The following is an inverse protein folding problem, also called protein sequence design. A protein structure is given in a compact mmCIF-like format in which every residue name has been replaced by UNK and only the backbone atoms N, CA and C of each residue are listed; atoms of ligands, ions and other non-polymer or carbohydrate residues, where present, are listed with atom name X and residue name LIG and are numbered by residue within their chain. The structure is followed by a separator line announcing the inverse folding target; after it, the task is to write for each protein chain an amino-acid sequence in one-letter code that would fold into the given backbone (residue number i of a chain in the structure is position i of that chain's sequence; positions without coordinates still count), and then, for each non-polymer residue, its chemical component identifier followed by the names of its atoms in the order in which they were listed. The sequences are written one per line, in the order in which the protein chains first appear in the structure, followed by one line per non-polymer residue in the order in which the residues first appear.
data_IF_257178214838
#
_entry.id   IF_257178214838
#
_cell.length_a   1.000
_cell.length_b   1.000
_cell.length_c   1.000
_cell.angle_alpha   90.00
_cell.angle_beta   90.00
_cell.angle_gamma   90.00
#
_symmetry.space_group_name_H-M   'P 1'
#
loop_
_entity.id
_entity.type
_entity.pdbx_description
1 polymer ?
#
# COMPACT_ATOMS: atom_id res chain seq x y z
N UNK A 1 34.90 4.55 4.86
CA UNK A 1 34.44 5.89 4.62
C UNK A 1 34.87 6.30 6.72
N UNK A 2 34.85 7.55 6.43
CA UNK A 2 35.38 8.55 7.95
C UNK A 2 34.20 8.13 8.97
N UNK A 3 34.40 8.17 10.39
CA UNK A 3 33.27 8.25 11.29
C UNK A 3 32.06 9.35 10.81
N UNK A 4 32.73 10.71 10.41
CA UNK A 4 31.62 12.08 10.23
C UNK A 4 30.98 11.86 9.02
N UNK A 5 31.08 10.80 7.85
CA UNK A 5 29.86 10.49 6.94
C UNK A 5 29.02 9.63 7.50
N UNK A 6 29.39 8.80 8.30
CA UNK A 6 28.05 7.75 9.50
C UNK A 6 27.46 9.14 10.22
N UNK A 7 27.61 9.84 11.08
CA UNK A 7 27.45 10.90 11.45
C UNK A 7 26.22 11.57 10.38
N UNK A 8 26.22 11.81 9.23
CA UNK A 8 26.05 12.71 8.69
C UNK A 8 24.71 11.52 7.86
N UNK A 9 24.69 10.59 7.62
CA UNK A 9 23.45 9.54 8.03
C UNK A 9 22.42 9.53 8.83
N UNK A 10 22.67 9.21 9.67
CA UNK A 10 22.36 9.65 11.38
C UNK A 10 21.27 10.82 11.46
N UNK A 11 22.20 11.69 11.13
CA UNK A 11 21.14 13.17 10.67
C UNK A 11 20.31 13.20 9.87
N UNK A 12 20.50 12.73 8.92
CA UNK A 12 19.92 12.57 7.71
C UNK A 12 18.42 12.00 7.58
N UNK A 13 18.72 10.22 8.04
CA UNK A 13 16.98 10.10 8.79
C UNK A 13 16.58 10.42 9.93
N UNK A 14 17.06 10.91 10.80
CA UNK A 14 16.47 11.77 11.65
C UNK A 14 15.59 12.99 11.14
N UNK A 15 16.27 13.73 10.63
CA UNK A 15 15.43 14.78 9.37
C UNK A 15 14.34 14.22 8.76
N UNK A 16 14.56 13.18 8.16
CA UNK A 16 13.47 12.63 7.37
C UNK A 16 12.22 12.60 8.45
N UNK A 17 12.65 11.38 9.40
CA UNK A 17 11.78 11.09 10.41
C UNK A 17 10.68 12.39 11.12
N UNK A 18 11.72 13.30 11.24
CA UNK A 18 10.97 14.52 12.40
C UNK A 18 10.57 15.38 11.65
N UNK A 19 11.26 16.08 10.81
CA UNK A 19 10.68 17.08 9.61
C UNK A 19 9.74 16.51 8.75
N UNK A 20 10.39 16.15 7.60
CA UNK A 20 9.63 15.24 6.45
C UNK A 20 8.61 14.50 7.30
N UNK A 21 8.20 14.08 8.00
CA UNK A 21 7.51 13.09 8.55
C UNK A 21 7.32 12.05 7.39
N UNK A 22 8.18 11.53 7.03
CA UNK A 22 8.01 10.54 6.03
C UNK A 22 7.64 9.10 6.94
N UNK A 23 6.91 7.99 6.17
CA UNK A 23 6.59 6.82 6.54
C UNK A 23 7.14 6.03 7.09
N UNK A 24 7.53 5.31 7.97
CA UNK A 24 8.38 4.33 8.64
C UNK A 24 9.14 3.37 7.21
N UNK A 25 8.06 2.77 6.58
CA UNK A 25 8.57 2.58 5.24
C UNK A 25 9.84 3.02 4.29
N UNK A 26 8.81 4.35 3.72
CA UNK A 26 10.02 5.15 3.44
C UNK A 26 11.67 5.32 3.67
N UNK A 27 11.36 5.70 5.03
CA UNK A 27 12.63 5.90 5.89
C UNK A 27 13.43 4.49 5.82
N UNK A 28 13.28 2.90 6.13
CA UNK A 28 13.80 2.05 6.03
C UNK A 28 13.90 1.59 4.61
N UNK A 29 13.27 2.25 3.38
CA UNK A 29 14.15 1.80 1.88
C UNK A 29 14.58 2.57 1.77
N UNK A 30 14.79 3.80 1.90
CA UNK A 30 15.82 4.86 1.93
C UNK A 30 17.70 4.42 2.52
N UNK A 31 17.39 3.93 3.75
CA UNK A 31 18.62 3.45 4.60
C UNK A 31 18.75 2.19 4.14
N UNK A 32 18.28 1.44 3.07
CA UNK A 32 18.37 0.31 2.35
C UNK A 32 19.27 0.58 1.33
N UNK A 33 18.42 1.34 0.36
CA UNK A 33 18.91 2.12 -0.45
C UNK A 33 20.58 2.88 -0.61
N UNK A 34 20.50 3.69 0.45
CA UNK A 34 21.97 4.13 0.98
C UNK A 34 22.63 3.58 1.58
N UNK A 35 22.96 2.33 2.33
CA UNK A 35 23.59 1.31 2.05
C UNK A 35 24.28 0.75 0.82
N UNK A 36 23.33 0.24 -0.23
CA UNK A 36 23.82 -0.09 -1.13
C UNK A 36 24.62 0.97 -1.45
N UNK A 37 24.31 2.55 -2.03
CA UNK A 37 25.48 3.60 -1.98
C UNK A 37 26.64 3.34 -1.24
N UNK A 38 26.78 3.64 -0.08
CA UNK A 38 27.89 3.00 0.89
C UNK A 38 28.69 2.20 0.93
N UNK A 39 28.53 0.72 0.46
CA UNK A 39 28.63 -0.43 0.17
C UNK A 39 30.10 0.28 -1.14
N UNK A 40 29.36 0.55 -1.92
CA UNK A 40 29.90 0.98 -3.10
C UNK A 40 31.03 2.38 -3.21
N UNK A 41 31.12 3.08 -2.72
CA UNK A 41 31.79 4.19 -2.38
C UNK A 41 33.46 3.13 -1.25
N UNK A 42 32.62 2.55 -0.16
CA UNK A 42 33.64 1.89 0.70
C UNK A 42 35.04 0.66 -0.53
N UNK A 43 33.65 0.39 -1.33
CA UNK A 43 34.87 -0.64 -2.47
C UNK A 43 35.36 0.20 -3.65
N UNK A 44 35.25 1.08 -3.37
CA UNK A 44 35.61 2.48 -4.70
C UNK A 44 36.80 3.27 -3.51
N UNK A 45 37.04 3.12 -2.70
CA UNK A 45 37.65 3.49 -1.94
C UNK A 45 37.82 5.06 -1.87
N UNK A 46 36.10 5.54 -2.43
CA UNK A 46 35.85 7.06 -2.09
C UNK A 46 35.69 7.02 -0.36
N UNK A 47 36.25 8.28 -0.21
CA UNK A 47 36.76 8.34 1.89
C UNK A 47 35.09 9.75 2.28
N UNK A 48 35.16 10.40 0.99
CA UNK A 48 33.92 11.36 1.77
C UNK A 48 33.13 11.62 0.70
N UNK A 49 31.60 11.84 1.35
CA UNK A 49 30.19 12.06 0.38
C UNK A 49 30.37 13.36 -0.89
N UNK A 50 31.48 13.99 -0.14
CA UNK A 50 32.00 14.97 -1.18
C UNK A 50 32.63 15.09 -2.46
N UNK A 51 33.49 13.71 -2.47
CA UNK A 51 34.22 12.85 -3.13
C UNK A 51 33.47 12.14 -4.77
N UNK A 52 32.07 11.92 -3.98
CA UNK A 52 31.30 11.44 -5.50
C UNK A 52 30.42 12.40 -6.14
N UNK A 53 31.62 11.26 -7.14
CA UNK A 53 31.14 12.14 -8.98
C UNK A 53 29.92 11.48 -9.21
N UNK A 54 29.18 12.56 -10.09
CA UNK A 54 27.71 11.71 -11.54
C UNK A 54 27.82 10.33 -11.83
N UNK A 55 29.72 10.15 -12.75
CA UNK A 55 29.86 8.89 -13.27
C UNK A 55 29.99 8.11 -12.30
N UNK A 56 30.14 8.31 -10.59
CA UNK A 56 30.62 6.99 -10.02
C UNK A 56 28.70 6.69 -9.16
N UNK A 57 27.98 8.21 -9.33
CA UNK A 57 26.59 7.27 -9.25
C UNK A 57 25.76 6.59 -10.82
N UNK A 58 26.36 7.06 -11.42
CA UNK A 58 25.75 6.64 -13.40
C UNK A 58 26.37 5.13 -12.45
N UNK A 59 27.41 4.54 -12.24
CA UNK A 59 28.49 3.16 -12.52
C UNK A 59 27.63 2.56 -11.01
N UNK A 60 27.46 2.78 -9.95
CA UNK A 60 26.23 2.27 -8.97
C UNK A 60 25.46 1.69 -9.85
N UNK A 61 24.53 2.50 -10.25
CA UNK A 61 23.15 2.35 -11.00
C UNK A 61 23.14 1.02 -11.81
N UNK A 62 24.23 1.32 -13.00
CA UNK A 62 24.22 0.21 -13.91
C UNK A 62 24.94 -1.29 -12.81
N UNK A 63 25.39 -0.93 -12.28
CA UNK A 63 25.97 -2.33 -11.51
C UNK A 63 24.63 -2.87 -10.75
N UNK A 64 23.83 -1.96 -10.09
CA UNK A 64 22.66 -2.36 -9.62
C UNK A 64 21.92 -2.89 -10.59
N UNK A 65 21.47 -2.67 -11.97
CA UNK A 65 20.70 -3.12 -13.34
C UNK A 65 21.42 -4.28 -13.36
N UNK A 66 22.33 -4.47 -13.42
CA UNK A 66 23.13 -5.44 -13.77
C UNK A 66 23.00 -6.77 -13.13
N UNK A 67 22.60 -6.41 -11.67
CA UNK A 67 22.51 -7.42 -10.40
C UNK A 67 20.83 -7.64 -10.34
N UNK A 68 19.84 -7.32 -11.70
CA UNK A 68 18.59 -7.64 -11.76
C UNK A 68 17.90 -6.33 -11.24
N UNK A 69 18.15 -5.39 -10.30
CA UNK A 69 17.26 -4.37 -10.41
C UNK A 69 16.06 -4.17 -11.06
N UNK A 70 14.63 -4.24 -10.70
CA UNK A 70 13.97 -3.30 -11.52
C UNK A 70 14.03 -1.55 -11.93
N UNK A 71 13.60 -1.75 -13.10
CA UNK A 71 14.14 0.32 -13.09
C UNK A 71 12.80 1.11 -11.91
N UNK A 72 12.07 1.02 -11.58
CA UNK A 72 11.02 1.54 -10.41
C UNK A 72 12.06 1.25 -8.99
N UNK A 73 12.67 0.39 -8.77
CA UNK A 73 13.65 0.35 -7.21
C UNK A 73 14.61 1.12 -8.04
N UNK A 74 15.47 1.40 -8.99
CA UNK A 74 16.72 2.16 -9.29
C UNK A 74 15.88 3.47 -8.84
N UNK A 75 15.27 3.83 -9.65
CA UNK A 75 14.36 4.81 -9.81
C UNK A 75 14.06 5.69 -8.25
N UNK A 76 13.38 4.64 -7.52
CA UNK A 76 13.51 4.99 -5.77
C UNK A 76 14.87 4.78 -5.08
N UNK A 77 15.93 4.59 -5.47
CA UNK A 77 17.56 4.23 -5.30
C UNK A 77 18.05 5.62 -5.72
N UNK A 78 17.67 6.68 -6.54
CA UNK A 78 17.53 7.61 -7.06
C UNK A 78 17.37 8.35 -6.32
N UNK A 79 16.26 8.18 -5.95
CA UNK A 79 15.66 8.97 -5.14
C UNK A 79 15.94 10.21 -4.01
N UNK A 80 16.28 8.66 -3.11
CA UNK A 80 17.00 8.49 -1.91
C UNK A 80 17.97 9.34 -1.86
N UNK A 81 19.28 8.88 -3.20
CA UNK A 81 20.55 9.49 -3.07
C UNK A 81 20.03 11.09 -3.16
N UNK A 82 19.45 11.35 -4.32
CA UNK A 82 19.19 12.66 -4.35
C UNK A 82 18.64 13.74 -2.90
N UNK A 83 17.64 12.90 -2.48
CA UNK A 83 17.46 13.20 -0.93
C UNK A 83 18.28 13.56 -0.08
N UNK A 84 19.46 12.69 0.19
CA UNK A 84 20.25 12.59 0.84
C UNK A 84 21.44 13.94 0.54
N UNK A 85 22.05 13.75 -0.74
CA UNK A 85 22.76 15.18 -1.28
C UNK A 85 22.50 16.43 -0.96
N UNK A 86 20.75 16.54 -1.62
CA UNK A 86 20.29 17.59 -1.15
C UNK A 86 19.99 18.41 0.26
N UNK A 87 19.97 17.14 1.59
CA UNK A 87 20.60 17.66 2.62
C UNK A 87 21.90 18.24 2.83
N UNK A 88 22.91 17.37 2.22
CA UNK A 88 24.06 17.63 2.72
C UNK A 88 24.51 18.97 1.85
N UNK A 89 23.99 19.33 0.63
CA UNK A 89 23.70 20.99 0.17
C UNK A 89 23.56 22.15 1.35
N UNK A 90 21.87 21.60 1.90
CA UNK A 90 21.54 22.69 2.75
C UNK A 90 22.32 22.88 4.17
N UNK A 91 23.05 21.42 4.03
CA UNK A 91 24.21 21.69 5.17
C UNK A 91 25.00 22.28 5.04
N UNK A 92 25.83 22.62 3.57
CA UNK A 92 27.13 23.31 3.06
C UNK A 92 27.92 22.13 3.31
N UNK A 93 27.84 20.82 3.17
CA UNK A 93 29.03 19.68 3.59
C UNK A 93 29.57 19.30 2.06
N UNK A 94 28.62 19.62 1.30
CA UNK A 94 29.22 19.69 -0.54
C UNK A 94 28.67 20.71 -1.27
N UNK A 95 29.39 20.43 -2.47
CA UNK A 95 28.83 21.78 -3.72
C UNK A 95 27.95 21.65 -4.50
N UNK A 96 27.40 20.23 -4.78
CA UNK A 96 26.65 19.73 -5.92
C UNK A 96 25.84 18.38 -5.59
N UNK A 97 24.53 18.37 -6.07
CA UNK A 97 24.52 16.59 -6.12
C UNK A 97 24.76 16.08 -7.12
N UNK A 98 25.63 15.35 -6.72
CA UNK A 98 25.74 14.06 -8.21
C UNK A 98 24.80 13.25 -8.75
N UNK A 99 23.65 12.82 -8.08
CA UNK A 99 22.81 12.44 -8.54
C UNK A 99 21.42 13.02 -9.14
N UNK A 100 21.89 14.31 -9.20
CA UNK A 100 20.91 15.31 -9.90
C UNK A 100 20.19 14.94 -11.29
N UNK A 101 21.13 14.82 -12.39
CA UNK A 101 21.01 14.42 -13.75
C UNK A 101 21.62 13.05 -14.15
N UNK A 102 21.21 12.01 -12.93
CA UNK A 102 21.65 10.57 -13.46
C UNK A 102 19.68 9.90 -13.58
N UNK A 103 19.87 9.21 -15.05
CA UNK A 103 18.38 8.36 -15.06
C UNK A 103 18.58 7.20 -14.67
N UNK A 104 17.49 6.14 -14.61
CA UNK A 104 16.94 4.96 -14.39
C UNK A 104 16.75 4.84 -15.64
N UNK A 105 16.72 3.72 -15.80
CA UNK A 105 16.88 3.17 -17.33
C UNK A 105 15.14 3.35 -17.18
N UNK A 106 14.53 2.89 -18.38
CA UNK A 106 13.67 3.17 -19.23
C UNK A 106 12.56 2.00 -18.52
N UNK A 107 11.77 1.67 -18.29
CA UNK A 107 10.96 0.16 -18.26
C UNK A 107 9.77 0.97 -19.21
N UNK A 108 9.69 -0.29 -20.41
CA UNK A 108 8.07 -0.14 -20.82
C UNK A 108 6.88 0.06 -19.70
N UNK A 109 6.01 0.54 -19.72
CA UNK A 109 5.07 1.08 -19.04
C UNK A 109 4.12 -0.54 -19.14
N UNK A 110 4.26 -1.41 -18.47
CA UNK A 110 3.22 -2.05 -18.53
C UNK A 110 2.01 -1.31 -17.97
N UNK A 111 0.75 -1.52 -19.01
CA UNK A 111 -0.74 -0.97 -18.04
C UNK A 111 -0.94 -1.67 -16.57
N UNK A 112 -1.78 -1.30 -16.02
CA UNK A 112 -1.58 -2.09 -14.84
C UNK A 112 -2.79 -2.75 -15.19
N UNK A 113 -2.51 -4.41 -14.76
CA UNK A 113 -3.98 -4.94 -15.27
C UNK A 113 -5.21 -5.09 -14.01
N UNK A 114 -6.43 -4.95 -14.71
CA UNK A 114 -7.37 -5.25 -13.61
C UNK A 114 -7.98 -6.39 -14.39
N UNK A 115 -8.70 -7.00 -12.74
CA UNK A 115 -9.42 -8.07 -13.03
C UNK A 115 -10.85 -7.55 -13.41
N UNK A 116 -11.33 -7.89 -14.37
CA UNK A 116 -12.93 -8.03 -14.70
C UNK A 116 -13.83 -8.42 -13.86
N UNK A 117 -15.15 -7.67 -13.93
CA UNK A 117 -16.49 -8.07 -12.95
C UNK A 117 -16.44 -9.67 -12.97
N UNK A 118 -16.23 -10.37 -13.64
CA UNK A 118 -16.89 -11.98 -13.77
C UNK A 118 -15.15 -12.71 -13.46
N UNK A 119 -14.29 -11.94 -13.31
CA UNK A 119 -13.13 -12.76 -13.04
C UNK A 119 -12.87 -12.52 -11.51
N UNK A 120 -13.88 -11.04 -10.73
CA UNK A 120 -13.88 -11.03 -9.45
C UNK A 120 -14.72 -12.11 -8.92
N UNK A 121 -16.33 -11.81 -9.40
CA UNK A 121 -17.06 -12.75 -8.85
C UNK A 121 -16.56 -14.20 -8.91
N UNK A 122 -16.13 -15.07 -10.11
CA UNK A 122 -15.03 -16.26 -9.66
C UNK A 122 -14.11 -16.56 -8.60
N UNK A 123 -13.64 -15.22 -8.58
CA UNK A 123 -12.59 -15.00 -7.22
C UNK A 123 -13.05 -15.40 -6.05
N UNK A 124 -14.31 -14.58 -5.85
CA UNK A 124 -15.46 -14.31 -4.37
C UNK A 124 -16.34 -15.51 -4.21
N UNK A 125 -17.11 -16.20 -5.31
CA UNK A 125 -18.58 -16.98 -5.36
C UNK A 125 -17.99 -18.26 -4.64
N UNK A 126 -16.52 -18.41 -5.00
CA UNK A 126 -15.62 -19.47 -4.54
C UNK A 126 -16.24 -19.96 -3.43
N UNK A 127 -17.12 -20.62 -2.83
CA UNK A 127 -17.80 -21.33 -1.52
C UNK A 127 -16.05 -21.30 -0.25
N UNK A 128 -16.16 -21.19 0.73
CA UNK A 128 -15.41 -21.02 1.82
C UNK A 128 -15.92 -22.66 2.35
N UNK A 129 -15.15 -23.64 2.98
CA UNK A 129 -15.09 -24.45 3.44
C UNK A 129 -14.43 -24.61 5.01
N UNK A 130 -13.99 -23.98 5.02
CA UNK A 130 -12.78 -24.12 6.53
C UNK A 130 -12.70 -22.48 7.25
N UNK A 131 -13.03 -22.72 8.28
CA UNK A 131 -12.56 -21.35 9.46
C UNK A 131 -11.64 -20.09 8.47
N UNK A 132 -10.59 -21.25 8.18
CA UNK A 132 -8.88 -20.14 7.58
C UNK A 132 -10.21 -19.65 5.95
N UNK A 133 -10.77 -20.37 5.37
CA UNK A 133 -11.24 -19.64 4.29
C UNK A 133 -12.65 -18.92 4.36
N UNK A 134 -13.65 -19.16 5.29
CA UNK A 134 -14.69 -17.98 6.03
C UNK A 134 -13.85 -16.62 6.24
N UNK A 135 -12.75 -16.49 6.79
CA UNK A 135 -11.95 -15.46 6.88
C UNK A 135 -11.53 -14.83 5.76
N UNK A 136 -10.70 -15.44 4.98
CA UNK A 136 -10.48 -15.28 3.40
C UNK A 136 -11.03 -14.66 2.75
N UNK A 137 -12.33 -14.99 2.75
CA UNK A 137 -13.38 -14.55 1.84
C UNK A 137 -13.82 -13.37 1.93
N UNK A 138 -14.19 -13.29 3.42
CA UNK A 138 -14.40 -11.86 4.54
C UNK A 138 -13.22 -10.91 3.87
N UNK A 139 -11.93 -11.19 4.29
CA UNK A 139 -10.83 -10.37 3.56
C UNK A 139 -10.62 -9.75 2.25
N UNK A 140 -11.03 -10.53 1.22
CA UNK A 140 -10.91 -10.36 0.33
C UNK A 140 -11.98 -9.80 -0.83
N UNK A 141 -13.72 -10.07 -0.11
CA UNK A 141 -14.73 -9.21 -0.22
C UNK A 141 -14.58 -7.90 0.28
N UNK A 142 -13.78 -7.55 1.27
CA UNK A 142 -14.18 -6.51 1.70
C UNK A 142 -13.00 -5.39 1.34
N UNK A 143 -12.05 -6.08 1.05
CA UNK A 143 -10.47 -5.97 0.71
C UNK A 143 -11.16 -5.11 -1.19
N UNK A 144 -12.19 -5.69 -2.00
CA UNK A 144 -12.62 -5.12 -3.42
C UNK A 144 -13.86 -4.06 -2.95
N UNK A 145 -14.39 -4.84 -2.01
CA UNK A 145 -15.95 -4.32 -1.95
C UNK A 145 -15.60 -2.62 -1.40
N UNK A 146 -14.36 -1.99 -0.55
CA UNK A 146 -13.83 -0.63 -0.45
C UNK A 146 -12.34 -0.51 -0.77
N UNK A 147 -12.14 -0.90 -1.74
CA UNK A 147 -10.66 -0.19 -2.18
C UNK A 147 -9.70 0.07 -1.05
N UNK A 148 -9.59 -0.47 0.01
CA UNK A 148 -8.41 -0.70 1.23
C UNK A 148 -6.87 -0.88 0.53
N UNK A 149 -6.09 -0.04 1.21
CA UNK A 149 -4.73 -0.17 0.77
C UNK A 149 -4.52 -1.52 1.58
N UNK A 150 -3.77 -2.17 1.25
CA UNK A 150 -3.21 -3.89 2.18
C UNK A 150 -2.92 -3.32 3.41
N UNK A 151 -2.19 -2.37 4.09
CA UNK A 151 -1.95 -1.93 4.89
C UNK A 151 -3.09 -1.64 5.62
N UNK A 152 -3.87 -0.43 4.89
CA UNK A 152 -5.48 -0.78 6.10
C UNK A 152 -6.09 -1.69 6.54
N UNK A 153 -6.47 -2.59 5.46
CA UNK A 153 -6.82 -3.82 5.91
C UNK A 153 -6.34 -4.98 6.95
N UNK A 154 -5.04 -4.89 7.09
CA UNK A 154 -4.29 -5.60 8.21
C UNK A 154 -4.35 -4.63 9.46
N UNK A 155 -4.31 -3.19 8.97
CA UNK A 155 -4.61 -2.50 10.57
C UNK A 155 -6.44 -2.88 11.05
N UNK A 156 -7.29 -3.28 10.30
CA UNK A 156 -8.85 -2.67 10.72
C UNK A 156 -8.43 -3.52 12.22
N UNK A 157 -9.74 -2.94 12.94
CA UNK A 157 -10.08 -3.59 14.06
C UNK A 157 -11.53 -4.03 14.42
N UNK A 158 -12.23 -4.74 14.95
CA UNK A 158 -13.52 -4.77 14.90
C UNK A 158 -14.15 -3.43 15.53
N UNK A 159 -13.71 -2.02 16.06
CA UNK A 159 -14.25 -0.86 16.49
C UNK A 159 -14.47 0.07 14.94
N UNK A 160 -13.48 -0.48 14.02
CA UNK A 160 -13.57 0.39 12.49
C UNK A 160 -14.84 -0.52 11.48
N UNK A 161 -15.55 -1.02 12.19
CA UNK A 161 -16.48 -1.59 11.27
C UNK A 161 -18.10 -1.12 12.16
N UNK A 162 -18.93 -0.64 11.17
CA UNK A 162 -20.62 -0.60 11.20
C UNK A 162 -21.15 -1.23 10.55
N UNK A 163 -21.27 -2.61 10.84
CA UNK A 163 -22.01 -3.47 10.37
C UNK A 163 -23.61 -3.25 10.03
N UNK A 164 -24.17 -2.35 10.92
CA UNK A 164 -25.66 -2.08 10.76
C UNK A 164 -25.67 -0.63 9.49
N UNK A 165 -24.90 -0.46 9.70
CA UNK A 165 -24.28 1.33 8.77
C UNK A 165 -23.54 0.63 7.38
N UNK A 166 -23.20 -0.43 7.43
CA UNK A 166 -22.89 -0.79 5.94
C UNK A 166 -21.59 -0.01 6.00
N UNK A 167 -20.86 0.39 7.04
CA UNK A 167 -19.41 1.46 6.58
C UNK A 167 -18.54 1.09 7.73
N UNK A 168 -17.18 1.51 7.33
CA UNK A 168 -16.17 1.16 8.19
C UNK A 168 -15.07 2.39 8.13
N UNK A 169 -14.76 2.65 9.03
CA UNK A 169 -13.43 3.66 9.41
C UNK A 169 -11.79 3.07 9.05
N UNK A 170 -11.01 3.86 8.07
CA UNK A 170 -10.10 3.93 8.15
C UNK A 170 -9.21 4.89 9.21
N UNK A 171 -8.78 4.57 9.72
CA UNK A 171 -7.89 5.24 11.28
C UNK A 171 -6.33 5.25 10.07
N UNK A 172 -5.99 6.62 10.32
CA UNK A 172 -4.79 7.13 9.81
C UNK A 172 -4.45 6.92 8.54
N UNK A 173 -5.06 7.04 7.55
CA UNK A 173 -4.89 6.48 6.18
C UNK A 173 -2.92 7.34 5.81
N UNK A 174 -2.71 7.88 4.35
CA UNK A 174 -1.67 8.72 4.09
C UNK A 174 -1.75 10.06 4.14
N UNK A 175 -0.77 10.11 5.57
CA UNK A 175 -0.95 11.92 6.07
C UNK A 175 -1.70 11.84 7.15
N UNK A 176 -2.15 11.00 7.62
CA UNK A 176 -2.40 10.93 9.03
C UNK A 176 -4.19 10.96 9.19
N UNK A 177 -5.25 11.35 8.08
CA UNK A 177 -6.79 11.76 7.58
C UNK A 177 -7.13 10.07 7.59
N UNK A 178 -8.13 10.14 8.97
CA UNK A 178 -8.85 8.96 8.87
C UNK A 178 -10.52 9.79 7.67
N UNK A 179 -10.81 8.75 6.75
CA UNK A 179 -11.89 8.44 6.54
C UNK A 179 -12.75 7.25 6.33
N UNK A 180 -14.30 7.80 6.12
CA UNK A 180 -15.59 6.40 6.31
C UNK A 180 -16.02 6.20 5.00
N UNK A 181 -15.46 4.61 4.80
CA UNK A 181 -15.95 3.76 3.07
C UNK A 181 -17.02 3.21 3.57
N UNK A 182 -17.76 2.92 2.46
CA UNK A 182 -19.40 2.12 2.74
C UNK A 182 -18.83 0.61 2.19
N UNK A 183 -19.36 0.11 2.77
CA UNK A 183 -19.16 -1.85 2.75
C UNK A 183 -20.12 -2.24 1.76
N UNK A 184 -19.82 -2.70 0.70
CA UNK A 184 -21.31 -3.55 -0.10
C UNK A 184 -21.49 -4.74 0.74
N UNK A 185 -23.25 -5.20 0.38
CA UNK A 185 -23.92 -6.30 1.30
C UNK A 185 -23.28 -7.55 0.97
N UNK A 186 -22.77 -8.14 0.40
CA UNK A 186 -21.48 -9.19 -0.03
C UNK A 186 -19.94 -9.35 1.21
N UNK A 187 -19.79 -8.36 1.30
CA UNK A 187 -18.54 -8.05 2.46
C UNK A 187 -19.20 -8.16 3.40
N UNK A 188 -20.55 -7.25 4.29
CA UNK A 188 -21.31 -7.35 5.57
C UNK A 188 -21.19 -8.99 5.79
N UNK A 189 -22.25 -9.48 4.85
CA UNK A 189 -22.59 -11.01 4.65
C UNK A 189 -21.37 -12.08 4.94
N UNK A 190 -20.23 -11.82 4.83
CA UNK A 190 -18.90 -12.88 4.35
C UNK A 190 -17.83 -12.35 5.78
N UNK A 191 -18.45 -10.98 6.86
CA UNK A 191 -17.74 -10.14 7.94
C UNK A 191 -18.86 -11.15 8.76
N UNK A 192 -19.88 -11.07 8.65
CA UNK A 192 -21.01 -11.50 9.70
C UNK A 192 -20.70 -13.02 9.83
N UNK A 193 -20.38 -13.86 8.50
CA UNK A 193 -19.85 -15.17 8.44
C UNK A 193 -18.50 -16.01 9.20
N UNK A 194 -17.58 -14.45 9.15
CA UNK A 194 -16.43 -14.63 9.90
C UNK A 194 -16.17 -13.96 11.56
N UNK A 195 -17.17 -13.58 11.71
CA UNK A 195 -17.26 -13.07 13.42
C UNK A 195 -17.83 -14.16 14.50
N UNK A 196 -18.48 -15.32 14.17
CA UNK A 196 -18.35 -16.39 15.04
C UNK A 196 -17.00 -17.32 14.91
N UNK A 197 -15.88 -17.27 13.71
CA UNK A 197 -15.80 -18.30 13.75
C UNK A 197 -13.96 -17.32 14.62
N UNK A 198 -13.85 -16.15 14.18
CA UNK A 198 -12.82 -15.21 14.85
C UNK A 198 -12.95 -15.63 16.17
N UNK A 199 -14.15 -15.43 17.06
CA UNK A 199 -14.13 -15.50 18.40
C UNK A 199 -13.90 -16.74 19.17
N UNK A 200 -13.98 -18.26 18.48
CA UNK A 200 -13.31 -19.53 18.46
C UNK A 200 -11.76 -19.80 18.67
N UNK A 201 -10.89 -18.67 17.63
CA UNK A 201 -9.33 -18.52 17.77
C UNK A 201 -9.05 -17.12 18.11
N UNK A 202 -10.32 -16.65 19.11
CA UNK A 202 -8.62 -15.20 19.70
C UNK A 202 -7.98 -15.31 20.81
N UNK A 203 -6.97 -14.64 20.74
CA UNK A 203 -6.10 -14.35 21.82
C UNK A 203 -7.06 -12.92 22.72
N UNK A 204 -6.89 -13.32 24.13
CA UNK A 204 -7.82 -12.75 24.78
C UNK A 204 -7.49 -10.99 24.76
N UNK A 205 -6.96 -10.48 24.19
CA UNK A 205 -7.26 -8.92 23.88
C UNK A 205 -7.20 -8.30 22.59
N UNK A 206 -7.07 -9.05 21.91
CA UNK A 206 -6.75 -8.80 20.50
C UNK A 206 -8.05 -8.23 19.60
N UNK A 207 -7.96 -7.11 18.69
CA UNK A 207 -8.83 -6.08 18.57
C UNK A 207 -8.93 -6.26 16.97
N UNK A 208 -8.13 -6.91 16.14
CA UNK A 208 -7.73 -6.96 15.00
C UNK A 208 -9.13 -7.38 14.30
N UNK A 209 -9.93 -6.98 12.96
CA UNK A 209 -10.82 -7.77 12.49
C UNK A 209 -10.30 -9.28 12.03
N UNK A 210 -9.23 -9.10 11.54
CA UNK A 210 -8.65 -10.21 11.02
C UNK A 210 -7.42 -10.90 11.65
N UNK A 211 -7.57 -11.95 12.55
CA UNK A 211 -6.61 -12.90 13.16
C UNK A 211 -5.83 -14.26 12.19
N UNK A 212 -4.89 -14.34 12.78
CA UNK A 212 -4.01 -15.29 12.63
C UNK A 212 -5.40 -16.52 13.02
N UNK A 213 -4.08 -18.46 12.75
CA UNK A 213 -4.29 -19.23 13.45
C UNK A 213 -4.09 -19.52 14.86
N UNK A 214 -2.95 -18.41 15.46
CA UNK A 214 -2.47 -17.86 16.52
C UNK A 214 -3.24 -16.78 17.06
N UNK A 215 -4.17 -16.69 17.22
CA UNK A 215 -5.31 -15.34 17.37
C UNK A 215 -5.03 -13.95 17.52
N UNK A 216 -3.74 -13.52 16.71
CA UNK A 216 -3.03 -12.21 16.69
C UNK A 216 -3.35 -12.02 15.14
N UNK A 217 -3.37 -10.66 15.33
CA UNK A 217 -3.39 -9.93 14.07
C UNK A 217 -2.44 -10.54 12.86
N UNK A 218 -3.17 -10.65 11.60
CA UNK A 218 -2.88 -10.60 10.46
C UNK A 218 -2.14 -9.71 9.88
N UNK A 219 -0.50 -10.17 9.73
CA UNK A 219 0.23 -9.28 8.89
C UNK A 219 0.03 -8.95 7.48
N UNK A 220 0.69 -8.30 6.60
CA UNK A 220 0.34 -7.83 5.40
C UNK A 220 1.23 -8.79 4.60
N UNK A 221 1.95 -9.12 4.74
CA UNK A 221 2.82 -10.73 4.10
C UNK A 221 1.97 -11.97 3.95
N UNK A 222 1.37 -12.03 5.15
CA UNK A 222 0.52 -13.31 5.47
C UNK A 222 -1.08 -12.88 4.61
N UNK A 223 -1.30 -12.09 4.61
CA UNK A 223 -2.74 -11.79 3.54
C UNK A 223 -2.38 -11.68 2.03
N UNK A 224 -0.82 -11.15 1.63
CA UNK A 224 -0.71 -11.99 0.43
C UNK A 224 -0.43 -13.35 0.31
N UNK A 225 -0.40 -13.78 0.35
CA UNK A 225 0.29 -15.51 0.12
C UNK A 225 -0.94 -15.95 0.49
N UNK A 226 -2.23 -15.75 1.41
CA UNK A 226 -3.52 -15.97 2.00
C UNK A 226 -4.08 -15.50 0.48
N UNK A 227 -3.59 -14.64 -0.29
CA UNK A 227 -4.63 -14.38 -1.39
C UNK A 227 -3.75 -15.08 -2.73
N UNK A 228 -3.10 -15.18 -2.55
CA UNK A 228 -1.70 -16.34 -3.48
C UNK A 228 -2.24 -17.87 -3.62
N UNK A 229 -2.68 -18.00 -2.26
CA UNK A 229 -3.15 -19.32 -2.09
C UNK A 229 -4.55 -19.59 -2.67
N UNK A 230 -5.23 -18.71 -1.87
CA UNK A 230 -6.85 -18.85 -2.62
C UNK A 230 -6.93 -18.62 -3.92
N UNK A 231 -6.23 -18.35 -5.05
CA UNK A 231 -6.12 -17.99 -6.49
C UNK A 231 -6.16 -19.62 -6.95
N UNK A 232 -4.66 -19.87 -6.57
CA UNK A 232 -4.14 -21.53 -6.80
C UNK A 232 -5.10 -22.46 -6.49
N UNK A 233 -5.86 -22.37 -5.32
CA UNK A 233 -6.45 -23.29 -5.11
C UNK A 233 -8.55 -22.71 -5.93
N UNK A 234 -8.78 -21.95 -6.08
CA UNK A 234 -9.66 -21.67 -7.65
C UNK A 234 -9.15 -21.62 -8.99
N UNK A 235 -8.14 -22.37 -8.83
CA UNK A 235 -7.85 -22.79 -10.92
C UNK A 235 -7.48 -21.11 -11.08
N UNK A 236 -7.06 -20.51 -10.74
CA UNK A 236 -7.02 -18.68 -11.13
C UNK A 236 -5.01 -18.64 -11.61
N UNK A 237 -5.31 -18.99 -13.00
CA UNK A 237 -4.49 -19.24 -13.86
C UNK A 237 -2.93 -17.75 -13.33
N UNK A 238 -4.19 -16.69 -13.51
CA UNK A 238 -3.20 -15.29 -13.11
C UNK A 238 -2.89 -14.85 -11.82
N UNK A 239 -2.02 -14.30 -11.72
CA UNK A 239 -1.09 -13.99 -10.01
C UNK A 239 -1.53 -12.68 -9.96
N UNK A 240 -2.72 -12.61 -9.08
CA UNK A 240 -3.27 -11.48 -8.07
C UNK A 240 -2.67 -11.22 -7.38
N UNK A 241 -2.76 -10.02 -7.31
CA UNK A 241 -2.03 -9.33 -5.66
C UNK A 241 -2.93 -8.17 -5.08
N UNK A 242 -2.79 -7.52 -4.12
CA UNK A 242 -3.81 -6.96 -3.32
C UNK A 242 -4.20 -5.72 -4.30
N UNK A 243 -2.79 -4.95 -4.89
CA UNK A 243 -3.27 -3.75 -5.58
C UNK A 243 -4.18 -3.97 -6.73
N UNK A 244 -4.16 -5.12 -7.18
CA UNK A 244 -5.00 -5.58 -8.45
C UNK A 244 -6.25 -5.37 -8.50
N UNK A 245 -6.71 -5.64 -6.51
CA UNK A 245 -8.21 -5.62 -6.39
C UNK A 245 -8.88 -4.45 -5.85
N UNK A 246 -8.07 -3.32 -5.91
CA UNK A 246 -8.05 -2.50 -5.21
C UNK A 246 -8.03 -1.38 -6.69
N UNK A 247 -7.63 -1.70 -7.64
CA UNK A 247 -7.44 -1.11 -9.07
C UNK A 247 -8.55 -1.52 -9.57
N UNK A 248 -9.27 -3.04 -10.04
CA UNK A 248 -10.50 -3.26 -9.98
C UNK A 248 -11.71 -2.25 -9.30
N UNK A 249 -11.82 -2.28 -8.03
CA UNK A 249 -12.69 -1.62 -7.46
C UNK A 249 -12.71 -0.15 -7.99
N UNK A 250 -11.03 0.53 -8.43
CA UNK A 250 -11.26 2.12 -8.65
C UNK A 250 -11.84 2.27 -10.29
N UNK A 251 -11.82 1.34 -10.93
CA UNK A 251 -12.07 1.01 -12.21
C UNK A 251 -13.56 0.76 -12.39
N UNK A 252 -14.23 -0.28 -11.89
CA UNK A 252 -15.65 -0.61 -11.96
C UNK A 252 -16.18 0.60 -11.39
N UNK A 253 -16.07 1.05 -10.46
CA UNK A 253 -16.82 2.17 -9.64
C UNK A 253 -16.94 3.28 -10.54
N UNK A 254 -15.61 3.56 -11.62
CA UNK A 254 -15.51 4.69 -12.22
C UNK A 254 -16.16 4.34 -12.90
N UNK A 255 -16.42 3.17 -13.96
CA UNK A 255 -17.09 3.19 -15.27
C UNK A 255 -18.48 3.34 -15.33
N UNK A 256 -18.84 2.66 -13.89
CA UNK A 256 -20.55 2.32 -13.36
C UNK A 256 -21.19 3.65 -12.78
N UNK A 257 -20.34 4.53 -12.17
CA UNK A 257 -20.58 5.66 -12.01
C UNK A 257 -20.22 7.12 -12.66
N UNK A 258 -19.40 6.91 -13.46
CA UNK A 258 -18.99 8.10 -13.92
C UNK A 258 -18.28 9.10 -13.16
N UNK A 259 -18.38 9.18 -11.98
CA UNK A 259 -17.95 10.27 -11.03
C UNK A 259 -16.53 10.13 -10.65
N UNK A 260 -15.45 10.93 -11.38
CA UNK A 260 -13.72 10.38 -10.70
C UNK A 260 -13.65 11.26 -9.44
N UNK A 261 -14.28 12.15 -8.87
CA UNK A 261 -14.10 12.74 -7.68
C UNK A 261 -14.69 11.61 -6.69
N UNK A 262 -15.63 11.33 -6.84
CA UNK A 262 -16.01 10.51 -5.76
C UNK A 262 -15.36 9.00 -5.43
N UNK A 263 -14.84 8.66 -6.68
CA UNK A 263 -13.97 7.09 -6.97
C UNK A 263 -12.30 7.97 -6.25
N UNK A 264 -12.04 9.22 -6.40
CA UNK A 264 -11.12 9.82 -5.41
C UNK A 264 -11.07 9.97 -4.22
N UNK A 265 -12.06 10.70 -3.98
CA UNK A 265 -12.51 10.36 -2.40
C UNK A 265 -12.37 9.08 -1.54
N UNK A 266 -13.08 8.33 -2.09
CA UNK A 266 -13.21 6.74 -1.79
C UNK A 266 -11.36 6.41 -1.55
N UNK A 267 -11.17 6.68 -2.62
CA UNK A 267 -9.80 5.92 -2.56
C UNK A 267 -8.40 6.78 -1.60
N UNK A 268 -9.07 8.19 -1.07
CA UNK A 268 -7.92 8.85 -0.34
C UNK A 268 -6.79 9.23 -1.07
N UNK A 269 -6.98 9.87 -1.99
CA UNK A 269 -5.98 10.31 -2.64
C UNK A 269 -6.34 11.68 -2.49
N UNK A 270 -4.68 11.86 -1.88
CA UNK A 270 -3.96 13.26 -1.06
C UNK A 270 -3.75 14.67 -1.94
N UNK A 271 -4.40 14.35 -3.04
CA UNK A 271 -3.84 15.90 -4.19
C UNK A 271 -5.04 16.52 -4.36
N UNK A 272 -5.99 16.86 -3.73
CA UNK A 272 -7.01 17.28 -3.58
C UNK A 272 -6.86 18.77 -2.65
N UNK A 273 -6.49 19.30 -2.81
CA UNK A 273 -5.94 20.58 -1.75
C UNK A 273 -7.22 20.72 -1.41
N UNK A 274 -7.72 20.30 -0.43
CA UNK A 274 -8.49 20.69 0.96
C UNK A 274 -8.78 19.77 1.74
N UNK A 275 -8.53 20.40 2.86
CA UNK A 275 -9.00 19.89 4.27
C UNK A 275 -10.48 19.95 4.43
N UNK A 276 -11.19 19.15 3.99
CA UNK A 276 -12.73 18.83 4.01
C UNK A 276 -13.03 17.79 5.05
N UNK A 277 -13.14 18.15 6.20
CA UNK A 277 -13.68 17.64 7.47
C UNK A 277 -14.81 17.03 6.43
N UNK A 278 -14.57 15.46 6.68
CA UNK A 278 -16.07 15.03 5.93
C UNK A 278 -16.85 15.29 7.22
N UNK A 279 -18.18 15.33 6.18
CA UNK A 279 -18.97 15.66 7.07
C UNK A 279 -20.38 14.64 7.15
N UNK A 280 -21.27 14.67 7.84
CA UNK A 280 -21.86 13.31 7.47
C UNK A 280 -22.75 13.54 6.16
N UNK A 281 -23.15 14.15 5.38
CA UNK A 281 -23.32 14.58 4.36
C UNK A 281 -23.04 14.33 3.31
N UNK A 282 -21.62 14.40 3.56
CA UNK A 282 -20.17 13.74 2.26
C UNK A 282 -20.31 12.30 2.03
N UNK A 283 -20.92 11.80 3.52
CA UNK A 283 -19.98 10.23 3.25
C UNK A 283 -21.99 9.96 2.85
N UNK A 284 -22.62 10.42 2.88
CA UNK A 284 -24.19 9.62 2.09
C UNK A 284 -24.34 9.71 0.88
N UNK A 285 -23.39 10.96 0.06
CA UNK A 285 -23.19 11.34 -1.35
C UNK A 285 -22.76 10.25 -1.81
N UNK A 286 -21.55 10.02 -1.10
CA UNK A 286 -20.28 8.74 -1.88
C UNK A 286 -21.37 7.26 -1.52
N UNK A 287 -21.54 7.10 -0.30
CA UNK A 287 -22.48 5.67 -0.19
C UNK A 287 -23.59 5.89 -1.61
N UNK A 288 -24.47 6.39 -1.83
CA UNK A 288 -25.22 6.92 -2.70
C UNK A 288 -24.69 6.17 -4.10
N UNK A 289 -23.61 7.05 -4.47
CA UNK A 289 -22.80 6.57 -5.72
C UNK A 289 -22.43 5.27 -5.64
N UNK A 290 -21.55 4.50 -4.79
CA UNK A 290 -21.26 3.33 -4.21
C UNK A 290 -22.49 2.38 -4.82
N UNK A 291 -23.46 2.46 -3.89
CA UNK A 291 -24.81 1.78 -3.98
C UNK A 291 -25.56 1.25 -5.28
N UNK A 292 -25.53 2.35 -6.20
CA UNK A 292 -26.15 2.79 -7.39
C UNK A 292 -24.79 1.89 -8.43
N UNK A 293 -23.31 1.87 -7.91
CA UNK A 293 -22.33 1.60 -9.12
C UNK A 293 -21.70 0.17 -8.56
N UNK A 294 -21.12 -0.13 -7.81
CA UNK A 294 -20.78 -0.71 -7.34
C UNK A 294 -21.09 -2.74 -7.63
N UNK A 295 -20.44 -3.50 -7.88
CA UNK A 295 -20.97 -4.42 -8.61
C UNK A 295 -21.22 -5.54 -7.18
N UNK A 296 -20.61 -5.33 -6.60
CA UNK A 296 -21.44 -6.03 -4.83
C UNK A 296 -21.80 -5.31 -4.14
N UNK A 297 -22.24 -3.79 -4.27
CA UNK A 297 -23.17 -3.49 -3.46
C UNK A 297 -24.30 -3.99 -2.81
N UNK A 298 -25.16 -4.45 -3.75
CA UNK A 298 -26.56 -4.70 -3.33
C UNK A 298 -26.48 -6.33 -3.50
N UNK A 299 -27.85 -6.72 -2.93
CA UNK A 299 -28.22 -8.33 -2.85
C UNK A 299 -28.73 -8.19 -3.91
N UNK A 300 -28.19 -9.47 -5.00
CA UNK A 300 -29.60 -9.73 -6.33
C UNK A 300 -30.71 -9.28 -5.18
N UNK A 301 -31.87 -9.18 -5.79
CA UNK A 301 -33.36 -9.58 -5.54
C UNK A 301 -33.57 -10.53 -6.08
N UNK A 302 -33.54 -11.71 -5.12
CA UNK A 302 -34.23 -13.05 -6.09
C UNK A 302 -35.99 -12.59 -6.61
#
# INVERSE_FOLDING_TARGET
MHTDAKQMLTAFFEQLTVEKRASEHTVKSYQRDINHLTKYCIDKSIPLWADLKQSDVRSHIAGRHRQGLSSTSLQRELSAIRSFYNFLLKKRLTESNPAQYVKAPKQARKLPKTLDVDQISGLLEAGANSALEIRDLAMFELFYSSGLRLGELAALNLADIDLPDNSLMVRSGKGGKSRILPIGSKAVTAINNWLPQRLKNIATSESALFISTRGTRLGQRSIELRLEQWCKKKGIAEHIHPHMLRHSFASHLLESSQDLRAVQELLGHSNISTTQIYTHLDFQHLADVYDKAHPRAKKKSE
#
